data_IF_811787722372
#
_entry.id   IF_811787722372
#
_cell.length_a   1.000
_cell.length_b   1.000
_cell.length_c   1.000
_cell.angle_alpha   90.00
_cell.angle_beta   90.00
_cell.angle_gamma   90.00
#
_symmetry.space_group_name_H-M   'P 1'
#
loop_
_entity.id
_entity.type
_entity.pdbx_description
1 polymer ?
#
# COMPACT_ATOMS: atom_id res chain seq x y z
N UNK A 1 18.92 -0.64 -6.20
CA UNK A 1 19.31 -0.70 -4.96
C UNK A 1 19.77 0.92 -4.77
N UNK A 2 19.20 1.56 -3.83
CA UNK A 2 19.94 2.87 -3.50
C UNK A 2 21.34 2.83 -2.99
N UNK A 3 22.11 3.55 -3.18
CA UNK A 3 23.14 4.31 -2.11
C UNK A 3 22.88 5.10 -1.62
N UNK A 4 23.90 5.01 0.01
CA UNK A 4 23.15 6.47 0.94
C UNK A 4 22.72 7.66 0.59
N UNK A 5 24.12 8.51 -0.03
CA UNK A 5 23.50 9.53 -1.00
C UNK A 5 22.52 9.50 -1.66
N UNK A 6 22.10 8.76 -2.60
CA UNK A 6 20.68 8.95 -2.92
C UNK A 6 19.22 8.60 -2.69
N UNK A 7 19.67 7.63 -1.49
CA UNK A 7 18.39 7.54 -0.50
C UNK A 7 18.42 8.77 -0.35
N UNK A 8 19.09 9.63 1.08
CA UNK A 8 19.16 10.98 1.21
C UNK A 8 18.73 12.07 0.63
N UNK A 9 18.88 12.04 -0.43
CA UNK A 9 18.26 13.24 -1.30
C UNK A 9 16.86 13.18 -1.49
N UNK A 10 16.41 11.66 -1.84
CA UNK A 10 14.90 11.20 -1.97
C UNK A 10 14.03 11.47 -0.20
N UNK A 11 14.89 11.08 0.32
CA UNK A 11 13.97 10.95 2.06
C UNK A 11 13.91 12.81 2.37
N UNK A 12 15.18 13.41 2.20
CA UNK A 12 14.89 15.07 2.43
C UNK A 12 13.60 15.87 2.70
N UNK A 13 13.05 16.00 1.12
CA UNK A 13 12.03 16.41 1.05
C UNK A 13 10.61 15.65 1.52
N UNK A 14 10.79 14.09 2.20
CA UNK A 14 9.53 13.59 2.21
C UNK A 14 9.72 13.83 4.05
N UNK A 15 10.73 14.16 4.98
CA UNK A 15 10.95 14.20 6.28
C UNK A 15 10.10 15.62 6.66
N UNK A 16 9.79 16.27 5.63
CA UNK A 16 9.58 17.63 6.58
C UNK A 16 7.92 16.92 6.76
N UNK A 17 7.31 16.61 6.36
CA UNK A 17 5.75 16.20 6.13
C UNK A 17 5.61 15.02 6.88
N UNK A 18 6.47 14.04 7.07
CA UNK A 18 6.63 12.66 7.30
C UNK A 18 7.36 11.94 8.17
N UNK A 19 7.13 11.38 9.02
CA UNK A 19 7.99 9.96 10.12
C UNK A 19 8.53 9.27 8.85
N UNK A 20 10.14 9.22 9.12
CA UNK A 20 10.58 8.53 8.29
C UNK A 20 11.51 7.36 9.78
N UNK A 21 11.60 6.26 9.34
CA UNK A 21 12.18 5.14 10.11
C UNK A 21 13.09 4.08 9.40
N UNK A 22 14.47 4.34 9.97
CA UNK A 22 15.91 3.32 8.96
C UNK A 22 15.75 2.21 10.01
N UNK A 23 15.72 1.28 9.32
CA UNK A 23 15.74 -0.36 9.99
C UNK A 23 17.37 -0.68 9.46
N UNK A 24 18.16 -1.12 10.44
CA UNK A 24 19.36 -1.98 10.41
C UNK A 24 19.45 -3.25 10.94
N UNK A 25 20.02 -4.05 10.19
CA UNK A 25 20.03 -5.41 10.67
C UNK A 25 21.17 -5.53 11.57
N UNK A 26 21.18 -7.12 11.91
CA UNK A 26 22.77 -7.32 12.45
C UNK A 26 23.70 -7.70 11.91
N UNK A 27 24.99 -7.43 12.61
CA UNK A 27 25.81 -7.32 11.58
C UNK A 27 26.58 -8.17 11.00
N UNK A 28 26.10 -9.74 11.53
CA UNK A 28 26.64 -11.24 11.19
C UNK A 28 25.64 -11.21 9.45
N UNK A 29 24.37 -10.98 9.65
CA UNK A 29 23.48 -11.41 8.21
C UNK A 29 22.35 -10.35 7.45
N UNK A 30 22.75 -9.14 8.35
CA UNK A 30 21.96 -7.96 8.10
C UNK A 30 20.05 -7.86 8.20
N UNK A 31 19.32 -7.45 7.43
CA UNK A 31 17.88 -7.76 7.10
C UNK A 31 17.86 -8.57 6.38
N UNK A 32 16.51 -9.14 7.12
CA UNK A 32 15.52 -10.64 7.18
C UNK A 32 15.05 -10.42 5.60
N UNK A 33 14.76 -11.78 5.27
CA UNK A 33 13.16 -11.31 4.04
C UNK A 33 11.88 -10.41 3.94
N UNK A 34 11.54 -10.95 5.51
CA UNK A 34 10.71 -10.29 6.43
C UNK A 34 10.60 -9.14 6.59
N UNK A 35 11.71 -8.83 7.63
CA UNK A 35 12.01 -6.90 7.22
C UNK A 35 11.95 -6.34 5.98
N UNK A 36 12.60 -6.60 4.94
CA UNK A 36 13.05 -6.14 3.73
C UNK A 36 11.57 -5.78 2.81
N UNK A 37 10.51 -6.70 3.21
CA UNK A 37 9.12 -6.88 2.99
C UNK A 37 8.41 -5.73 3.69
N UNK A 38 9.17 -4.89 4.17
CA UNK A 38 8.20 -3.97 5.21
C UNK A 38 8.62 -2.49 5.01
N UNK A 39 9.57 -2.63 4.13
CA UNK A 39 10.77 -1.50 3.88
C UNK A 39 9.86 -0.95 2.52
N UNK A 40 9.88 0.06 2.17
CA UNK A 40 9.59 1.53 1.16
C UNK A 40 10.73 0.90 0.26
N UNK A 41 12.09 1.61 0.26
CA UNK A 41 13.48 1.17 0.12
C UNK A 41 14.27 0.81 0.45
N UNK A 42 15.35 0.14 0.15
CA UNK A 42 16.49 -0.27 0.46
C UNK A 42 17.66 0.20 0.03
N UNK A 43 19.02 0.51 0.83
CA UNK A 43 19.98 0.90 0.61
C UNK A 43 20.94 -0.01 0.63
N UNK A 44 22.08 -0.22 0.64
CA UNK A 44 23.35 -0.36 0.54
C UNK A 44 24.70 0.41 0.36
N UNK A 45 25.31 0.37 1.54
CA UNK A 45 26.57 0.93 1.32
C UNK A 45 27.38 -0.02 0.89
N UNK A 46 28.18 0.95 -0.16
CA UNK A 46 29.07 0.30 -0.89
C UNK A 46 30.71 -0.53 -0.13
N UNK A 47 30.67 -1.09 -0.22
CA UNK A 47 32.04 -1.41 0.43
C UNK A 47 32.56 -2.63 -0.46
N UNK A 48 34.13 -2.63 -0.53
CA UNK A 48 35.12 -2.94 -1.29
C UNK A 48 34.63 -4.56 -0.79
N UNK A 49 36.01 -4.94 -0.56
CA UNK A 49 36.63 -6.49 -0.41
C UNK A 49 35.56 -7.04 0.96
N UNK A 50 35.34 -6.28 1.79
CA UNK A 50 34.73 -6.69 3.07
C UNK A 50 32.83 -6.47 2.99
N UNK A 51 32.35 -7.47 2.93
CA UNK A 51 30.85 -7.34 2.63
C UNK A 51 30.28 -6.81 3.74
N UNK A 52 30.60 -6.46 5.39
CA UNK A 52 29.46 -6.27 6.22
C UNK A 52 30.52 -5.27 6.74
N UNK A 53 29.82 -3.79 7.29
CA UNK A 53 30.29 -2.81 8.31
C UNK A 53 29.61 -2.89 9.49
N UNK A 54 30.23 -2.92 10.13
CA UNK A 54 30.00 -2.28 11.84
C UNK A 54 28.59 -1.50 11.92
N UNK A 55 27.83 -1.81 13.21
CA UNK A 55 26.49 -1.05 12.90
C UNK A 55 26.47 0.51 12.83
N UNK A 56 27.59 0.87 13.92
CA UNK A 56 27.89 2.41 13.83
C UNK A 56 28.23 2.72 12.91
N UNK A 57 28.77 2.31 11.91
CA UNK A 57 29.65 2.80 10.94
C UNK A 57 28.51 3.34 10.04
N UNK A 58 28.12 2.13 9.74
CA UNK A 58 26.41 1.99 8.87
C UNK A 58 25.34 3.64 9.41
N UNK A 59 25.13 3.16 10.56
CA UNK A 59 24.42 4.66 10.89
C UNK A 59 24.89 5.95 11.16
N UNK A 60 26.32 5.94 11.23
CA UNK A 60 27.29 7.37 10.94
C UNK A 60 27.06 7.99 9.47
N UNK A 61 27.33 6.69 8.54
CA UNK A 61 27.08 7.01 7.01
C UNK A 61 26.13 7.68 6.68
N UNK A 62 24.77 6.87 6.85
CA UNK A 62 23.05 7.35 6.49
C UNK A 62 22.86 8.81 7.55
N UNK A 63 23.42 8.65 8.93
CA UNK A 63 22.85 10.14 9.71
C UNK A 63 23.75 10.94 8.72
N UNK A 64 25.18 11.46 8.47
CA UNK A 64 25.77 12.14 7.97
C UNK A 64 24.99 12.64 6.08
N UNK A 65 24.92 11.62 5.41
CA UNK A 65 24.21 11.79 4.41
C UNK A 65 22.98 12.32 4.42
N UNK A 66 22.23 12.01 5.32
CA UNK A 66 20.71 13.02 5.35
C UNK A 66 20.96 13.68 6.00
N UNK A 67 21.95 14.32 7.03
CA UNK A 67 21.87 15.44 7.40
C UNK A 67 22.71 16.44 6.41
N UNK A 68 23.77 16.04 5.32
CA UNK A 68 23.94 16.77 4.29
C UNK A 68 22.75 17.25 3.17
N UNK A 69 22.06 16.15 2.61
CA UNK A 69 21.01 16.46 1.78
C UNK A 69 20.25 17.34 2.38
N UNK A 70 19.84 17.44 3.57
CA UNK A 70 18.91 18.39 4.42
C UNK A 70 19.50 19.92 4.50
N UNK A 71 20.63 20.56 4.21
CA UNK A 71 20.95 21.18 3.86
C UNK A 71 20.80 22.00 2.31
N UNK A 72 20.33 21.34 1.74
CA UNK A 72 20.05 21.62 0.19
C UNK A 72 18.54 22.30 -0.01
N UNK A 73 19.07 23.95 -0.12
CA UNK A 73 17.76 24.95 -0.33
C UNK A 73 17.06 24.70 -1.00
N UNK A 74 16.92 23.78 -1.74
CA UNK A 74 15.63 23.77 -3.07
C UNK A 74 15.21 22.30 -2.96
N UNK A 75 14.55 21.97 -1.69
CA UNK A 75 13.63 20.96 -1.59
C UNK A 75 12.60 21.35 -2.19
N UNK A 76 12.05 20.20 -3.29
CA UNK A 76 10.28 20.20 -3.55
C UNK A 76 9.81 19.58 -2.55
N UNK A 77 8.87 20.30 -2.60
CA UNK A 77 7.58 19.91 -1.09
C UNK A 77 6.89 18.24 -1.20
N UNK A 78 7.09 17.53 -0.35
CA UNK A 78 6.57 16.31 -1.03
C UNK A 78 5.19 15.98 0.10
N UNK A 79 4.14 15.92 -0.67
CA UNK A 79 2.98 15.83 0.33
C UNK A 79 3.10 15.00 1.30
N UNK A 80 1.54 14.50 2.22
CA UNK A 80 1.95 13.22 3.37
C UNK A 80 1.71 11.83 2.62
N UNK A 81 2.79 11.11 2.78
CA UNK A 81 2.32 9.98 2.47
C UNK A 81 1.59 9.01 2.96
N UNK A 82 0.71 8.05 2.85
CA UNK A 82 -0.01 7.30 3.23
C UNK A 82 0.87 6.59 4.78
N UNK A 83 0.21 6.51 5.47
CA UNK A 83 0.90 5.76 7.14
C UNK A 83 0.47 4.03 6.27
N UNK A 84 0.97 3.27 7.55
CA UNK A 84 1.09 1.84 7.08
C UNK A 84 -0.25 1.05 7.54
N UNK A 85 -0.80 2.13 7.89
CA UNK A 85 -2.38 1.38 8.38
C UNK A 85 -3.35 1.61 7.64
N UNK A 86 -3.13 2.98 6.97
CA UNK A 86 -4.26 3.47 5.92
C UNK A 86 -4.06 2.79 4.66
N UNK A 87 -2.54 1.71 4.74
CA UNK A 87 -2.88 1.23 3.35
C UNK A 87 -2.61 -0.22 3.75
N UNK A 88 -2.91 -0.49 4.65
CA UNK A 88 -3.17 -1.87 4.82
C UNK A 88 -4.73 -1.69 5.06
N UNK A 89 -5.57 -0.59 5.50
CA UNK A 89 -6.93 -0.45 5.18
C UNK A 89 -7.37 -1.04 4.21
N UNK A 90 -6.70 0.21 3.06
CA UNK A 90 -6.83 -0.12 1.90
C UNK A 90 -6.84 -1.10 1.19
N UNK A 91 -5.62 -2.17 1.30
CA UNK A 91 -5.82 -3.19 1.01
C UNK A 91 -6.61 -4.27 1.21
N UNK A 92 -6.93 -4.43 2.94
CA UNK A 92 -8.47 -5.31 3.27
C UNK A 92 -9.52 -4.84 2.23
N UNK A 93 -9.76 -3.88 2.17
CA UNK A 93 -11.34 -3.37 1.53
C UNK A 93 -11.08 -3.46 0.01
N UNK A 94 -9.94 -3.43 -0.62
CA UNK A 94 -9.47 -4.16 -2.16
C UNK A 94 -9.93 -5.46 -2.19
N UNK A 95 -9.01 -6.09 -1.43
CA UNK A 95 -9.20 -7.94 -1.54
C UNK A 95 -10.91 -8.24 -0.86
N UNK A 96 -11.56 -7.65 -0.12
CA UNK A 96 -13.04 -7.57 -0.06
C UNK A 96 -13.99 -7.80 -1.38
N UNK A 97 -13.45 -6.00 -1.97
CA UNK A 97 -14.31 -6.06 -3.18
C UNK A 97 -13.88 -6.69 -4.51
N UNK A 98 -12.58 -7.00 -4.25
CA UNK A 98 -12.74 -8.00 -5.50
C UNK A 98 -12.62 -9.56 -5.68
N UNK A 99 -12.41 -10.05 -4.53
CA UNK A 99 -13.34 -11.46 -4.14
C UNK A 99 -14.81 -11.40 -4.42
N UNK A 100 -15.67 -9.82 -3.86
CA UNK A 100 -16.75 -10.08 -3.95
C UNK A 100 -17.52 -9.98 -5.64
N UNK A 101 -16.48 -9.23 -6.24
CA UNK A 101 -16.81 -8.92 -7.79
C UNK A 101 -16.69 -10.14 -8.56
N UNK A 102 -15.62 -11.33 -8.20
CA UNK A 102 -15.37 -12.92 -8.53
C UNK A 102 -14.00 -11.89 -9.41
N UNK A 103 -13.18 -10.81 -9.50
CA UNK A 103 -11.94 -10.72 -10.08
C UNK A 103 -10.58 -11.42 -9.26
N UNK A 104 -11.08 -11.79 -7.99
CA UNK A 104 -9.75 -12.71 -7.63
C UNK A 104 -10.48 -13.96 -6.99
N UNK A 105 -10.21 -15.14 -7.06
CA UNK A 105 -10.40 -15.99 -6.61
C UNK A 105 -10.47 -16.62 -5.14
N UNK A 106 -11.17 -16.81 -4.58
CA UNK A 106 -11.57 -17.09 -2.94
C UNK A 106 -10.84 -18.13 -2.35
N UNK A 107 -9.91 -18.96 -3.09
CA UNK A 107 -9.34 -19.66 -3.11
C UNK A 107 -8.06 -19.47 -2.60
N UNK A 108 -7.91 -18.18 -3.11
CA UNK A 108 -6.25 -17.96 -2.53
C UNK A 108 -6.17 -16.45 -2.89
N UNK A 109 -6.89 -15.46 -2.33
CA UNK A 109 -7.05 -14.33 -2.36
C UNK A 109 -5.66 -13.75 -1.73
N UNK A 110 -4.96 -14.18 -0.76
CA UNK A 110 -3.82 -13.51 -0.24
C UNK A 110 -2.78 -13.10 -1.28
N UNK A 111 -2.47 -14.43 -2.14
CA UNK A 111 -1.86 -14.31 -3.38
C UNK A 111 -2.33 -13.24 -4.48
N UNK A 112 -3.00 -12.72 -4.79
CA UNK A 112 -3.56 -11.98 -6.06
C UNK A 112 -3.11 -10.18 -4.50
N UNK A 113 -3.40 -10.00 -3.50
CA UNK A 113 -3.37 -8.72 -2.64
C UNK A 113 -1.99 -8.48 -2.66
N UNK A 114 -0.89 -9.97 -2.53
CA UNK A 114 0.19 -9.95 -2.46
C UNK A 114 1.02 -9.07 -3.86
N UNK A 115 0.34 -9.27 -4.43
CA UNK A 115 0.80 -9.33 -6.04
C UNK A 115 0.28 -6.93 -6.32
N UNK A 116 -0.81 -6.76 -5.70
CA UNK A 116 -0.98 -5.48 -5.58
C UNK A 116 -0.26 -5.18 -4.64
N UNK A 117 -0.03 -5.55 -3.32
CA UNK A 117 1.11 -4.86 -2.79
C UNK A 117 2.18 -4.55 -3.27
N UNK A 118 3.04 -5.32 -3.91
CA UNK A 118 3.85 -4.73 -4.87
C UNK A 118 4.05 -4.10 -5.86
N UNK A 119 2.82 -3.70 -6.57
CA UNK A 119 2.66 -3.27 -7.66
C UNK A 119 2.47 -1.37 -7.09
N UNK A 120 1.54 -1.55 -6.22
CA UNK A 120 1.38 -0.03 -5.08
C UNK A 120 2.65 0.47 -4.59
N UNK A 121 3.41 -0.65 -3.53
CA UNK A 121 4.52 -0.17 -3.17
C UNK A 121 5.61 0.72 -3.75
N UNK A 122 5.82 0.55 -5.02
CA UNK A 122 6.68 1.50 -5.92
C UNK A 122 5.83 2.87 -6.56
N UNK A 123 4.72 3.03 -6.09
CA UNK A 123 3.95 4.61 -6.15
C UNK A 123 4.18 5.56 -5.34
N UNK A 124 4.66 4.62 -4.07
CA UNK A 124 5.09 5.89 -2.76
C UNK A 124 3.49 6.25 -2.60
N UNK A 125 1.99 6.02 -2.53
CA UNK A 125 1.05 6.43 -2.31
C UNK A 125 0.62 7.58 -1.22
N UNK A 126 0.33 8.72 -1.79
CA UNK A 126 -0.26 9.69 -1.07
C UNK A 126 -1.66 9.55 0.18
N UNK A 127 -1.87 10.33 1.30
CA UNK A 127 -2.99 10.01 1.71
C UNK A 127 -4.25 9.99 1.19
N UNK A 128 -4.41 11.39 0.16
CA UNK A 128 -5.20 11.70 -0.49
C UNK A 128 -5.61 9.96 -1.57
N UNK A 129 -4.52 9.41 -2.42
CA UNK A 129 -4.52 8.80 -3.27
C UNK A 129 -5.45 7.43 -2.92
N UNK A 130 -5.02 7.38 -1.46
CA UNK A 130 -5.40 5.95 -0.92
C UNK A 130 -6.95 6.27 -0.87
N UNK A 131 -7.01 7.14 0.26
CA UNK A 131 -9.08 7.42 0.19
C UNK A 131 -9.95 8.02 -1.01
N UNK A 132 -9.21 8.11 -2.84
CA UNK A 132 -9.77 7.67 -3.70
C UNK A 132 -10.08 6.32 -3.73
N UNK A 133 -8.61 5.74 -3.67
CA UNK A 133 -9.10 4.31 -4.27
C UNK A 133 -9.71 3.69 -3.19
N UNK A 134 -9.95 3.83 -1.76
CA UNK A 134 -11.13 3.60 -0.89
C UNK A 134 -12.45 3.80 -1.05
N UNK A 135 -12.80 5.25 -1.67
CA UNK A 135 -13.69 5.74 -2.20
C UNK A 135 -14.61 4.95 -3.11
N UNK A 136 -13.67 4.60 -4.22
CA UNK A 136 -13.97 3.55 -5.13
C UNK A 136 -14.57 2.33 -4.71
N UNK A 137 -13.89 1.43 -3.77
CA UNK A 137 -14.33 0.67 -3.41
C UNK A 137 -15.58 0.61 -2.55
N UNK A 138 -15.60 1.99 -1.90
CA UNK A 138 -16.81 1.88 -1.08
C UNK A 138 -18.37 2.51 -2.49
N UNK A 139 -18.23 2.76 -3.36
CA UNK A 139 -18.72 2.74 -4.61
C UNK A 139 -19.09 1.74 -5.19
N UNK A 140 -18.15 0.83 -5.64
CA UNK A 140 -18.52 -0.62 -6.16
C UNK A 140 -19.07 -1.27 -5.32
N UNK A 141 -18.81 -1.54 -3.68
CA UNK A 141 -20.16 -2.09 -2.53
C UNK A 141 -21.53 -1.36 -2.79
N UNK A 142 -21.18 -0.53 -3.02
CA UNK A 142 -22.83 0.06 -2.92
C UNK A 142 -23.86 -0.49 -4.12
N UNK A 143 -22.96 0.18 -5.07
CA UNK A 143 -23.73 -0.61 -6.42
C UNK A 143 -24.03 -1.86 -6.44
N UNK A 144 -23.04 -2.68 -5.87
CA UNK A 144 -23.72 -4.05 -6.01
C UNK A 144 -24.90 -4.36 -5.38
N UNK A 145 -24.91 -3.76 -4.10
CA UNK A 145 -25.93 -3.85 -2.93
C UNK A 145 -27.01 -3.08 -3.62
N UNK A 146 -27.09 -2.36 -4.47
CA UNK A 146 -28.20 -1.79 -4.71
C UNK A 146 -28.49 -2.45 -5.94
N UNK A 147 -28.01 -3.44 -6.72
CA UNK A 147 -28.66 -4.16 -8.02
C UNK A 147 -28.88 -5.10 -7.26
N UNK A 148 -28.79 -6.14 -6.34
CA UNK A 148 -29.33 -7.05 -5.62
C UNK A 148 -30.69 -6.49 -5.06
N UNK A 149 -30.18 -5.75 -4.26
CA UNK A 149 -31.97 -5.45 -3.78
C UNK A 149 -33.12 -4.63 -5.20
N UNK A 150 -32.53 -4.19 -6.14
CA UNK A 150 -33.41 -4.00 -7.63
C UNK A 150 -33.87 -5.31 -7.71
N UNK A 151 -33.03 -6.50 -8.18
CA UNK A 151 -33.18 -7.49 -8.91
C UNK A 151 -34.28 -8.45 -7.60
N UNK A 152 -34.41 -8.16 -6.82
CA UNK A 152 -34.98 -8.81 -5.68
C UNK A 152 -36.33 -8.34 -5.67
N UNK A 153 -36.42 -7.10 -5.76
CA UNK A 153 -37.81 -5.93 -5.87
C UNK A 153 -38.62 -5.92 -7.31
N UNK A 154 -37.83 -6.56 -8.55
CA UNK A 154 -38.32 -7.11 -9.43
C UNK A 154 -39.01 -8.53 -9.42
N UNK A 155 -38.27 -9.56 -8.81
CA UNK A 155 -38.23 -11.03 -8.69
C UNK A 155 -39.86 -10.72 -7.77
N UNK A 156 -40.19 -10.29 -6.70
CA UNK A 156 -41.52 -10.25 -5.57
C UNK A 156 -42.68 -9.51 -6.86
N UNK A 157 -42.17 -8.66 -7.32
CA UNK A 157 -43.50 -7.73 -8.28
C UNK A 157 -43.58 -9.01 -9.26
N UNK A 158 -42.92 -9.54 -9.96
CA UNK A 158 -43.56 -10.33 -11.32
C UNK A 158 -44.32 -11.95 -10.69
N UNK A 159 -43.59 -12.25 -9.49
CA UNK A 159 -44.38 -13.23 -8.58
C UNK A 159 -45.83 -12.89 -7.74
N UNK A 160 -45.86 -11.88 -7.54
CA UNK A 160 -47.14 -11.28 -6.99
C UNK A 160 -48.06 -10.71 -8.46
N UNK A 161 -47.50 -10.51 -9.79
CA UNK A 161 -48.39 -10.08 -10.33
C UNK A 161 -48.76 -12.03 -11.02
N UNK A 162 -47.81 -12.69 -11.32
CA UNK A 162 -48.62 -14.06 -11.31
C UNK A 162 -49.71 -14.61 -10.28
N UNK A 163 -49.48 -14.80 -9.46
CA UNK A 163 -49.88 -15.01 -8.26
C UNK A 163 -51.73 -14.12 -8.41
N UNK A 164 -51.74 -13.19 -9.37
CA UNK A 164 -53.18 -12.74 -8.91
C UNK A 164 -53.60 -12.90 -10.25
N UNK A 165 -53.06 -12.94 -11.08
CA UNK A 165 -53.65 -13.79 -12.83
C UNK A 165 -54.19 -15.34 -12.97
N UNK A 166 -54.09 -15.67 -11.64
CA UNK A 166 -54.31 -16.43 -11.61
C UNK A 166 -55.17 -17.32 -10.46
N UNK A 167 -55.55 -16.22 -9.88
CA UNK A 167 -56.59 -15.89 -8.78
C UNK A 167 -58.15 -15.51 -9.54
N UNK A 168 -58.49 -15.21 -10.89
CA UNK A 168 -58.77 -14.35 -11.40
C UNK A 168 -59.96 -15.46 -12.39
N UNK A 169 -59.45 -16.94 -12.38
CA UNK A 169 -60.11 -18.02 -13.17
C UNK A 169 -60.78 -18.94 -12.26
#
# INVERSE_FOLDING_TARGET
MNTPSKLAQKLAPISIENRIAIVFGPEDRGLSNEDIRNCHGLVNIPTDEFSSLNLAQAVMIMCYEIFTAGLEKNMEFTPRLASRHELDMMYEQLKDILVRINYINPENPDYWINKLRRFFSRLQLRAKEVSIIRGICRQIDWYGKKCYKDGQNMRQHHETREHNAKGDL
#
